data_IF_991005611676
#
_entry.id   IF_991005611676
#
_cell.length_a   1.000
_cell.length_b   1.000
_cell.length_c   1.000
_cell.angle_alpha   90.00
_cell.angle_beta   90.00
_cell.angle_gamma   90.00
#
_symmetry.space_group_name_H-M   'P 1'
#
loop_
_entity.id
_entity.type
_entity.pdbx_description
1 polymer ?
#
# COMPACT_ATOMS: atom_id res chain seq x y z
N UNK A 1 -36.04 20.68 41.04
CA UNK A 1 -34.88 20.86 40.74
C UNK A 1 -33.95 19.46 40.43
N UNK A 2 -34.69 18.92 39.15
CA UNK A 2 -34.18 17.59 39.32
C UNK A 2 -34.20 17.29 37.32
N UNK A 3 -34.60 17.88 36.62
CA UNK A 3 -34.56 18.11 35.55
C UNK A 3 -33.12 18.20 34.71
N UNK A 4 -32.38 19.45 35.56
CA UNK A 4 -30.92 19.90 35.04
C UNK A 4 -29.38 18.63 34.84
N UNK A 5 -30.05 17.67 35.72
CA UNK A 5 -29.33 16.66 35.85
C UNK A 5 -29.50 15.22 34.51
N UNK A 6 -30.90 15.21 34.27
CA UNK A 6 -30.80 14.26 32.59
C UNK A 6 -30.70 15.03 31.45
N UNK A 7 -30.24 16.19 31.65
CA UNK A 7 -30.06 17.29 30.16
C UNK A 7 -28.48 16.99 30.08
N UNK A 8 -27.60 17.07 31.73
CA UNK A 8 -26.35 16.97 31.35
C UNK A 8 -25.84 15.55 31.00
N UNK A 9 -26.30 14.27 31.43
CA UNK A 9 -26.37 12.78 30.91
C UNK A 9 -25.99 12.95 29.47
N UNK A 10 -27.51 13.11 28.81
CA UNK A 10 -27.58 13.23 27.33
C UNK A 10 -26.37 14.07 26.27
N UNK A 11 -26.46 15.33 27.26
CA UNK A 11 -25.27 15.64 26.28
C UNK A 11 -24.04 15.30 26.32
N UNK A 12 -23.45 14.80 26.93
CA UNK A 12 -22.25 13.55 27.21
C UNK A 12 -22.04 12.32 26.43
N UNK A 13 -23.58 11.66 26.61
CA UNK A 13 -23.19 10.85 25.42
C UNK A 13 -23.93 10.98 23.65
N UNK A 14 -23.02 11.91 23.32
CA UNK A 14 -23.44 12.58 21.65
C UNK A 14 -22.19 11.75 21.31
N UNK A 15 -22.11 10.61 20.04
CA UNK A 15 -21.52 9.96 19.41
C UNK A 15 -19.83 10.97 18.47
N UNK A 16 -18.87 11.30 19.36
CA UNK A 16 -17.62 11.74 18.39
C UNK A 16 -17.36 10.98 17.45
N UNK A 17 -17.66 11.70 16.28
CA UNK A 17 -17.28 10.58 15.12
C UNK A 17 -15.48 11.31 15.23
N UNK A 18 -14.81 10.12 15.97
CA UNK A 18 -13.64 10.34 15.01
C UNK A 18 -12.95 10.12 14.52
N UNK A 19 -13.00 11.19 13.48
CA UNK A 19 -12.47 11.35 11.98
C UNK A 19 -10.42 10.69 12.15
N UNK A 20 -10.35 9.73 10.95
CA UNK A 20 -9.13 9.24 11.40
C UNK A 20 -8.32 10.37 10.34
N UNK A 21 -7.01 10.79 10.42
CA UNK A 21 -6.30 11.48 9.50
C UNK A 21 -4.80 10.77 9.08
N UNK A 22 -5.34 9.85 8.19
CA UNK A 22 -4.22 8.78 8.33
C UNK A 22 -3.30 9.53 6.58
N UNK A 23 -2.17 9.23 6.46
CA UNK A 23 -1.18 9.95 5.45
C UNK A 23 -0.10 9.01 5.36
N UNK A 24 -0.10 8.15 4.22
CA UNK A 24 1.56 7.40 3.96
C UNK A 24 1.73 7.78 2.75
N UNK A 25 3.16 7.26 2.36
CA UNK A 25 3.66 7.71 1.27
C UNK A 25 4.99 6.24 0.83
N UNK A 26 5.28 6.06 -0.06
CA UNK A 26 6.70 5.46 -0.77
C UNK A 26 7.64 5.90 -1.87
N UNK A 27 8.66 5.95 -1.98
CA UNK A 27 9.67 6.81 -3.11
C UNK A 27 10.00 5.23 -3.38
N UNK A 28 10.65 5.36 -5.04
CA UNK A 28 11.74 4.60 -4.88
C UNK A 28 12.73 5.41 -6.12
N UNK A 29 13.87 5.54 -6.18
CA UNK A 29 14.68 6.37 -6.86
C UNK A 29 16.27 5.52 -6.94
N UNK A 30 17.20 5.96 -7.90
CA UNK A 30 17.93 5.49 -8.65
C UNK A 30 18.56 4.32 -8.49
N UNK A 31 17.54 3.61 -9.32
CA UNK A 31 17.39 2.48 -9.92
C UNK A 31 18.95 2.31 -11.15
N UNK A 32 19.41 1.11 -10.51
CA UNK A 32 20.74 1.27 -11.29
C UNK A 32 20.63 -0.47 -11.10
N UNK A 33 21.29 -1.14 -12.52
CA UNK A 33 22.18 -2.78 -12.15
C UNK A 33 23.38 -2.75 -12.44
N UNK A 34 24.09 -3.88 -12.37
CA UNK A 34 25.32 -4.72 -12.79
C UNK A 34 24.99 -6.18 -13.65
N UNK A 35 25.63 -6.29 -14.09
CA UNK A 35 25.78 -7.04 -15.50
C UNK A 35 27.22 -7.59 -14.79
N UNK A 36 27.55 -8.77 -14.45
CA UNK A 36 28.65 -9.82 -14.21
C UNK A 36 28.78 -10.96 -14.68
N UNK A 37 30.16 -11.29 -15.76
CA UNK A 37 30.38 -12.29 -16.22
C UNK A 37 30.71 -13.77 -15.08
N UNK A 38 30.24 -14.56 -15.20
CA UNK A 38 30.27 -15.90 -14.40
C UNK A 38 31.18 -16.78 -14.62
N UNK A 39 31.79 -17.28 -15.89
CA UNK A 39 32.76 -17.66 -16.18
C UNK A 39 33.68 -17.07 -17.86
N UNK A 40 34.72 -16.34 -17.17
CA UNK A 40 34.92 -15.64 -18.18
C UNK A 40 36.03 -16.32 -19.41
N UNK A 41 36.02 -17.37 -19.13
CA UNK A 41 36.77 -18.82 -20.02
C UNK A 41 36.06 -19.43 -20.97
N UNK A 42 34.58 -19.53 -21.18
CA UNK A 42 33.52 -19.79 -21.50
C UNK A 42 33.62 -19.45 -23.11
N UNK A 43 34.00 -18.08 -23.72
CA UNK A 43 33.84 -17.27 -24.48
C UNK A 43 32.43 -16.53 -24.97
N UNK A 44 31.61 -16.37 -24.04
CA UNK A 44 30.31 -16.18 -23.61
C UNK A 44 30.35 -14.79 -23.36
N UNK A 45 30.18 -13.39 -23.86
CA UNK A 45 29.97 -12.02 -23.19
C UNK A 45 28.69 -11.97 -22.91
N UNK A 46 29.09 -11.74 -21.11
CA UNK A 46 27.65 -11.82 -20.21
C UNK A 46 27.23 -10.37 -20.83
N UNK A 47 25.63 -10.74 -21.07
CA UNK A 47 25.00 -9.32 -21.74
C UNK A 47 23.57 -9.64 -20.87
N UNK A 48 22.84 -8.35 -20.69
CA UNK A 48 21.19 -7.95 -20.30
C UNK A 48 20.70 -7.53 -21.64
N UNK A 49 19.58 -7.69 -22.03
CA UNK A 49 18.99 -7.16 -22.75
C UNK A 49 17.46 -6.73 -22.15
N UNK A 50 17.28 -5.66 -22.15
CA UNK A 50 15.62 -5.14 -21.71
C UNK A 50 14.97 -5.02 -22.87
N UNK A 51 13.73 -5.33 -23.09
CA UNK A 51 12.98 -5.14 -24.21
C UNK A 51 11.70 -3.82 -23.36
N UNK A 52 10.53 -3.15 -24.16
CA UNK A 52 9.89 -2.02 -23.63
C UNK A 52 9.47 -2.80 -22.50
N UNK A 53 9.11 -1.70 -21.58
CA UNK A 53 9.02 -2.13 -19.96
C UNK A 53 7.09 -1.92 -19.67
N UNK A 54 6.31 -2.45 -19.41
CA UNK A 54 5.41 -2.15 -19.29
C UNK A 54 5.32 -1.26 -17.50
N UNK A 55 4.71 -0.16 -17.61
CA UNK A 55 4.20 1.10 -16.70
C UNK A 55 2.78 1.15 -16.31
N UNK A 56 2.81 0.92 -15.17
CA UNK A 56 0.98 0.74 -14.55
C UNK A 56 1.23 1.86 -13.14
N UNK A 57 0.71 3.08 -13.65
CA UNK A 57 0.23 4.16 -13.00
C UNK A 57 -0.91 4.17 -12.19
N UNK A 58 -1.53 4.01 -10.84
CA UNK A 58 -2.93 3.99 -10.50
C UNK A 58 -2.99 4.85 -8.90
N UNK A 59 -4.18 5.53 -8.85
CA UNK A 59 -4.95 6.28 -8.38
C UNK A 59 -6.16 6.26 -8.00
N UNK A 60 -6.44 5.67 -6.58
CA UNK A 60 -8.04 5.71 -6.36
C UNK A 60 -8.85 5.60 -5.12
N UNK A 61 -10.02 5.41 -5.28
CA UNK A 61 -10.73 5.50 -3.65
C UNK A 61 -11.27 4.14 -3.24
N UNK A 62 -12.17 3.71 -2.69
CA UNK A 62 -12.81 2.53 -2.40
C UNK A 62 -13.40 2.55 -0.67
N UNK A 63 -14.74 2.72 -0.63
CA UNK A 63 -15.34 2.38 0.69
C UNK A 63 -16.07 0.81 0.92
N UNK A 64 -15.30 0.03 0.67
CA UNK A 64 -15.88 -1.51 1.33
C UNK A 64 -14.98 -2.30 1.20
N UNK A 65 -15.71 -3.81 0.83
CA UNK A 65 -14.63 -4.75 0.70
C UNK A 65 -14.75 -5.21 -1.33
N UNK A 66 -13.66 -4.37 -1.34
CA UNK A 66 -13.47 -4.75 -2.83
C UNK A 66 -12.63 -3.69 -3.75
N UNK A 67 -11.78 -4.37 -4.12
CA UNK A 67 -10.99 -3.25 -5.42
C UNK A 67 -11.70 -2.84 -6.34
N UNK A 68 -11.23 -0.97 -6.45
CA UNK A 68 -12.54 -0.23 -7.11
C UNK A 68 -11.60 -0.57 -8.26
N UNK A 69 -12.13 -0.06 -9.45
CA UNK A 69 -11.49 1.06 -10.93
C UNK A 69 -10.91 1.56 -10.21
N UNK A 70 -9.65 2.32 -10.43
CA UNK A 70 -8.81 3.48 -9.93
C UNK A 70 -9.71 4.56 -10.98
N UNK A 71 -9.49 5.65 -10.22
CA UNK A 71 -10.06 7.03 -10.87
C UNK A 71 -9.18 7.43 -12.33
N UNK A 72 -7.58 7.77 -11.86
CA UNK A 72 -6.40 7.71 -13.04
C UNK A 72 -6.28 6.32 -12.98
N UNK A 73 -5.61 6.56 -14.22
CA UNK A 73 -4.54 5.23 -14.87
C UNK A 73 -3.45 6.06 -15.49
N UNK A 74 -2.49 5.54 -16.10
CA UNK A 74 -1.73 5.83 -16.57
C UNK A 74 -0.59 4.40 -16.95
N UNK A 75 -0.31 4.17 -18.38
CA UNK A 75 0.78 3.18 -18.64
C UNK A 75 2.36 3.61 -19.35
N UNK A 76 2.35 4.69 -19.11
CA UNK A 76 3.36 6.23 -19.37
C UNK A 76 3.89 6.67 -17.96
N UNK A 77 5.26 7.80 -18.07
CA UNK A 77 5.50 8.71 -17.10
C UNK A 77 4.47 9.49 -16.83
N UNK A 78 3.86 10.23 -15.68
CA UNK A 78 2.98 11.20 -15.55
C UNK A 78 3.27 11.54 -14.11
N UNK A 79 1.78 11.60 -13.65
CA UNK A 79 1.08 12.18 -12.87
C UNK A 79 -0.22 10.98 -12.87
N UNK A 80 -0.83 10.51 -11.66
CA UNK A 80 -1.82 10.24 -11.35
C UNK A 80 -2.56 10.39 -9.98
N UNK A 81 -3.70 10.95 -10.08
CA UNK A 81 -4.27 11.39 -8.90
C UNK A 81 -5.90 11.09 -8.98
N UNK A 82 -6.65 10.97 -7.45
CA UNK A 82 -7.86 10.70 -6.89
C UNK A 82 -8.11 11.44 -5.73
N UNK A 83 -9.18 12.58 -5.95
CA UNK A 83 -9.62 13.33 -4.94
C UNK A 83 -11.18 12.97 -4.48
N UNK A 84 -11.03 12.88 -3.21
CA UNK A 84 -12.57 13.08 -2.69
C UNK A 84 -12.84 13.51 -1.44
N UNK A 85 -13.74 13.67 -0.90
CA UNK A 85 -14.08 14.93 0.07
C UNK A 85 -13.32 13.75 1.16
N UNK A 86 -13.15 12.83 1.49
CA UNK A 86 -12.42 12.09 2.45
C UNK A 86 -10.60 12.44 2.30
N UNK A 87 -10.29 13.11 1.28
CA UNK A 87 -8.69 13.05 1.33
C UNK A 87 -8.04 13.16 -0.16
N UNK A 88 -7.32 12.59 -0.79
CA UNK A 88 -6.69 12.47 -2.04
C UNK A 88 -5.22 11.56 -1.84
N UNK A 89 -5.12 11.12 -3.12
CA UNK A 89 -3.92 10.33 -3.42
C UNK A 89 -3.35 10.71 -4.70
N UNK A 90 -1.87 10.72 -4.67
CA UNK A 90 -1.18 10.97 -6.21
C UNK A 90 0.39 9.85 -6.17
N UNK A 91 0.14 9.56 -7.23
CA UNK A 91 1.29 8.93 -7.56
C UNK A 91 1.92 9.56 -9.23
N UNK A 92 3.42 10.07 -9.35
CA UNK A 92 4.18 10.29 -9.82
C UNK A 92 5.27 9.87 -9.93
N UNK A 93 5.27 8.99 -11.76
CA UNK A 93 7.03 8.62 -12.50
C UNK A 93 6.64 9.26 -12.92
N UNK A 94 8.68 9.91 -12.92
CA UNK A 94 9.27 10.60 -14.04
C UNK A 94 10.44 9.93 -13.72
N UNK A 95 12.01 9.78 -14.69
CA UNK A 95 12.64 9.89 -14.93
C UNK A 95 13.15 8.44 -14.22
N UNK A 96 12.59 7.45 -14.23
CA UNK A 96 13.01 6.21 -12.82
C UNK A 96 12.70 6.34 -12.00
N UNK A 97 12.12 7.51 -11.35
CA UNK A 97 11.62 8.19 -9.40
C UNK A 97 10.21 7.61 -9.84
N UNK A 98 10.28 6.57 -8.90
CA UNK A 98 8.40 6.67 -8.54
C UNK A 98 8.54 7.30 -6.95
N UNK A 99 7.04 8.37 -7.00
CA UNK A 99 6.76 8.98 -6.14
C UNK A 99 4.86 8.64 -5.82
N UNK A 100 5.02 8.06 -4.60
CA UNK A 100 3.07 7.67 -3.99
C UNK A 100 2.78 8.35 -2.74
N UNK A 101 1.89 9.01 -2.63
CA UNK A 101 1.08 9.18 -1.46
C UNK A 101 -0.14 8.76 -1.13
N UNK A 102 -0.90 8.74 -0.14
CA UNK A 102 -2.20 8.47 -0.25
C UNK A 102 -2.63 9.41 1.36
N UNK A 103 -3.43 10.55 1.41
CA UNK A 103 -4.27 11.14 2.46
C UNK A 103 -5.39 11.08 3.02
N UNK A 104 -5.94 10.30 3.76
CA UNK A 104 -7.55 10.29 4.36
C UNK A 104 -8.05 11.08 5.49
N UNK A 105 -9.19 11.06 5.23
CA UNK A 105 -9.82 11.91 6.46
C UNK A 105 -11.23 11.57 6.71
N UNK A 106 -11.55 10.53 7.27
CA UNK A 106 -13.19 10.02 7.43
C UNK A 106 -13.27 8.94 8.10
N UNK A 107 -14.64 8.66 8.12
CA UNK A 107 -15.00 7.36 8.75
C UNK A 107 -14.65 6.05 8.36
N UNK A 108 -14.86 5.56 6.93
CA UNK A 108 -14.61 4.59 6.48
C UNK A 108 -13.96 4.96 4.67
N UNK A 109 -13.18 3.50 4.56
CA UNK A 109 -12.94 3.69 3.04
C UNK A 109 -11.55 3.88 3.13
N UNK A 110 -10.32 3.77 2.11
CA UNK A 110 -9.10 3.86 1.74
C UNK A 110 -9.15 4.37 0.23
N UNK A 111 -8.31 5.02 0.39
CA UNK A 111 -7.47 5.94 -0.62
C UNK A 111 -5.99 5.53 -0.97
N UNK A 112 -5.29 5.29 -2.31
CA UNK A 112 -4.77 4.56 -3.02
C UNK A 112 -3.65 5.18 -3.97
N UNK A 113 -2.63 5.14 -3.66
CA UNK A 113 -1.74 5.29 -5.13
C UNK A 113 -0.51 4.28 -5.25
N UNK A 114 -0.24 3.39 -6.07
CA UNK A 114 0.00 2.77 -6.86
C UNK A 114 1.01 2.92 -7.91
N UNK A 115 2.42 2.81 -8.22
CA UNK A 115 3.19 2.86 -9.49
C UNK A 115 4.09 1.40 -9.59
N UNK A 116 4.12 0.72 -10.44
CA UNK A 116 4.91 -0.45 -10.99
C UNK A 116 5.03 -0.13 -12.53
N UNK A 117 6.80 -0.71 -12.72
CA UNK A 117 7.48 -0.74 -13.78
C UNK A 117 8.06 -2.23 -13.96
N UNK A 118 7.92 -2.81 -14.75
CA UNK A 118 8.25 -3.90 -15.38
C UNK A 118 9.34 -4.08 -16.42
N UNK A 119 10.34 -4.56 -17.04
CA UNK A 119 11.00 -5.11 -18.28
C UNK A 119 10.65 -6.74 -18.50
N UNK A 120 10.43 -7.24 -19.43
CA UNK A 120 11.18 -8.27 -20.33
C UNK A 120 12.53 -8.17 -20.43
N UNK A 121 13.14 -9.50 -19.61
CA UNK A 121 14.45 -9.27 -19.62
C UNK A 121 15.09 -10.76 -20.56
N UNK A 122 16.16 -10.55 -21.32
CA UNK A 122 17.49 -11.98 -21.48
C UNK A 122 18.70 -11.87 -21.37
N UNK A 123 19.07 -12.60 -20.88
CA UNK A 123 20.91 -12.77 -20.17
C UNK A 123 21.27 -14.09 -21.11
N UNK A 124 22.46 -13.91 -21.75
CA UNK A 124 23.11 -14.40 -21.93
C UNK A 124 23.89 -16.08 -20.37
N UNK A 125 23.93 -16.99 -21.12
CA UNK A 125 24.60 -18.12 -20.16
C UNK A 125 25.69 -17.20 -19.26
N UNK A 126 25.81 -17.84 -18.00
CA UNK A 126 26.99 -17.66 -16.79
C UNK A 126 26.62 -16.02 -16.94
N UNK A 127 25.81 -15.67 -16.91
CA UNK A 127 25.61 -14.20 -16.43
C UNK A 127 24.58 -13.78 -14.90
N UNK A 128 25.33 -13.00 -14.49
CA UNK A 128 24.53 -12.58 -13.24
C UNK A 128 24.15 -11.19 -13.27
N UNK A 129 22.81 -11.07 -12.75
CA UNK A 129 22.58 -9.40 -12.40
C UNK A 129 22.48 -9.53 -11.32
N UNK A 130 22.68 -7.91 -10.81
CA UNK A 130 22.14 -7.30 -9.49
C UNK A 130 21.34 -6.64 -9.55
N UNK A 131 20.64 -6.23 -9.13
CA UNK A 131 19.33 -5.13 -9.15
C UNK A 131 19.59 -3.90 -8.03
N UNK A 132 19.61 -2.97 -8.10
CA UNK A 132 19.68 -1.64 -6.74
C UNK A 132 18.47 -0.98 -7.41
N UNK A 133 18.24 -0.53 -6.02
CA UNK A 133 17.28 1.06 -5.44
C UNK A 133 17.39 1.62 -4.73
N UNK A 134 17.61 2.95 -4.16
CA UNK A 134 16.85 3.74 -2.90
C UNK A 134 15.38 3.08 -2.72
N UNK A 135 14.74 2.68 -1.77
CA UNK A 135 13.82 2.50 -1.11
C UNK A 135 12.96 3.37 0.02
N UNK A 136 12.38 4.31 -0.04
CA UNK A 136 11.63 4.54 1.53
C UNK A 136 10.29 4.34 1.57
N UNK A 137 9.72 3.96 2.75
CA UNK A 137 7.89 3.86 2.74
C UNK A 137 7.57 4.52 4.60
N UNK A 138 6.75 5.41 4.66
CA UNK A 138 6.40 5.67 5.96
C UNK A 138 4.38 5.47 5.84
N UNK A 139 4.53 4.39 7.07
CA UNK A 139 2.58 4.12 7.06
C UNK A 139 2.45 5.41 7.43
N UNK A 140 1.29 5.73 7.47
CA UNK A 140 0.12 6.51 8.54
C UNK A 140 0.00 5.83 9.74
N UNK A 141 -0.64 6.87 10.76
CA UNK A 141 -1.50 6.67 11.52
C UNK A 141 -2.42 7.82 11.92
N UNK A 142 -3.45 7.18 12.73
CA UNK A 142 -4.42 8.13 12.22
C UNK A 142 -4.38 8.74 14.10
N UNK A 143 -5.11 9.95 14.58
CA UNK A 143 -4.72 10.67 15.72
C UNK A 143 -5.01 9.40 16.84
N UNK A 144 -5.79 8.87 16.69
CA UNK A 144 -6.36 7.98 18.07
C UNK A 144 -4.46 5.94 17.97
N UNK A 145 -4.02 6.47 16.87
CA UNK A 145 -3.34 4.80 16.81
C UNK A 145 -3.96 3.88 16.61
N UNK A 146 -5.13 3.94 16.29
CA UNK A 146 -6.22 2.58 15.56
C UNK A 146 -6.27 2.23 14.39
N UNK A 147 -6.06 3.67 13.69
CA UNK A 147 -5.93 3.78 11.82
C UNK A 147 -4.63 3.70 11.59
N UNK A 148 -4.29 2.86 10.59
CA UNK A 148 -3.20 2.68 9.72
C UNK A 148 -3.19 2.96 7.79
N UNK A 149 -2.21 3.29 7.99
CA UNK A 149 -1.66 3.55 6.08
C UNK A 149 -0.28 2.66 6.18
N UNK A 150 -0.46 1.79 4.71
CA UNK A 150 0.44 1.27 4.56
C UNK A 150 0.96 1.68 3.15
N UNK A 151 2.49 1.69 3.33
CA UNK A 151 3.50 1.97 2.21
C UNK A 151 4.75 0.89 2.19
N UNK A 152 4.81 0.83 0.80
CA UNK A 152 6.25 -0.18 0.50
C UNK A 152 6.46 0.24 -0.96
N UNK A 153 7.90 -0.17 -1.35
CA UNK A 153 9.23 -0.02 -2.14
C UNK A 153 9.38 -1.21 -2.26
N UNK A 154 9.18 -1.87 -3.37
CA UNK A 154 9.59 -3.12 -3.72
C UNK A 154 10.68 -3.19 -5.18
N UNK A 155 11.66 -4.39 -4.92
CA UNK A 155 12.53 -4.46 -6.40
C UNK A 155 12.24 -6.09 -6.54
N UNK A 156 11.97 -6.25 -7.79
CA UNK A 156 11.67 -7.71 -8.06
C UNK A 156 12.37 -8.17 -9.33
N UNK A 157 12.64 -9.34 -9.02
CA UNK A 157 13.01 -10.19 -10.59
C UNK A 157 12.46 -11.57 -10.67
N UNK A 158 11.47 -12.02 -11.44
CA UNK A 158 11.06 -13.44 -11.78
C UNK A 158 11.98 -13.91 -13.35
N UNK A 159 12.08 -14.92 -12.77
CA UNK A 159 12.37 -15.83 -13.58
C UNK A 159 11.70 -17.33 -14.08
N UNK A 160 11.25 -18.18 -15.15
CA UNK A 160 10.78 -19.22 -15.05
C UNK A 160 11.51 -20.52 -15.27
N UNK A 161 10.61 -21.12 -14.49
CA UNK A 161 11.69 -22.88 -14.38
C UNK A 161 11.78 -23.03 -15.78
N UNK A 162 12.85 -23.98 -17.01
CA UNK A 162 12.96 -24.65 -17.90
C UNK A 162 11.83 -25.46 -17.97
N UNK A 163 11.66 -26.00 -16.99
CA UNK A 163 10.73 -27.79 -16.84
C UNK A 163 9.30 -27.35 -16.81
N UNK A 164 9.34 -26.84 -15.64
CA UNK A 164 7.50 -26.76 -15.08
C UNK A 164 7.07 -25.47 -15.69
N UNK A 165 7.64 -24.31 -16.55
CA UNK A 165 7.09 -23.27 -16.66
C UNK A 165 6.73 -22.44 -15.53
N UNK A 166 6.83 -23.02 -14.34
CA UNK A 166 6.37 -21.83 -13.49
C UNK A 166 7.62 -20.73 -12.89
N UNK A 167 6.70 -19.51 -12.11
CA UNK A 167 7.75 -18.22 -11.92
C UNK A 167 8.33 -18.60 -10.63
N UNK A 168 9.48 -18.24 -10.55
CA UNK A 168 10.59 -17.78 -9.22
C UNK A 168 10.20 -16.38 -9.04
N UNK A 169 9.69 -15.74 -8.26
CA UNK A 169 10.03 -14.31 -7.52
C UNK A 169 11.01 -14.48 -6.60
N UNK A 170 12.37 -13.44 -7.33
CA UNK A 170 12.89 -12.76 -6.08
C UNK A 170 12.95 -11.32 -5.94
N UNK A 171 12.88 -11.49 -4.55
CA UNK A 171 12.06 -9.68 -4.58
C UNK A 171 13.22 -9.26 -3.16
N UNK A 172 13.29 -7.92 -2.97
CA UNK A 172 13.84 -7.25 -2.09
C UNK A 172 12.40 -5.89 -1.92
N UNK A 173 12.11 -5.93 -0.24
CA UNK A 173 11.29 -4.77 -0.25
C UNK A 173 11.49 -3.90 1.16
N UNK A 174 11.37 -2.85 1.26
CA UNK A 174 10.65 -1.81 2.53
C UNK A 174 9.07 -1.70 2.88
N UNK A 175 8.60 -2.02 3.75
CA UNK A 175 7.38 -1.61 4.09
C UNK A 175 7.47 -0.97 5.40
N UNK A 176 6.13 -0.15 5.61
CA UNK A 176 6.01 0.34 6.84
C UNK A 176 4.62 0.23 6.73
N UNK A 177 4.25 0.23 8.23
CA UNK A 177 2.59 0.14 8.60
C UNK A 177 2.94 1.05 10.34
N UNK A 178 1.73 1.56 10.57
CA UNK A 178 0.99 2.45 11.68
C UNK A 178 2.78 3.80 11.73
N UNK A 179 3.04 4.79 10.97
CA UNK A 179 3.67 5.88 11.56
C UNK A 179 5.31 6.09 11.27
N UNK A 180 5.68 4.48 11.52
CA UNK A 180 6.75 4.25 11.21
C UNK A 180 7.30 4.49 10.06
N UNK A 181 8.67 4.99 9.72
CA UNK A 181 9.57 5.10 8.45
C UNK A 181 10.78 4.55 8.44
N UNK A 182 10.57 3.44 6.78
CA UNK A 182 11.57 2.55 6.64
C UNK A 182 12.37 3.01 5.74
N UNK A 183 13.74 3.05 5.27
CA UNK A 183 14.60 3.43 4.58
C UNK A 183 15.50 2.50 4.32
N UNK A 184 16.16 2.25 2.79
CA UNK A 184 17.14 0.89 2.82
C UNK A 184 17.49 1.44 1.00
N UNK A 185 18.78 0.46 0.91
CA UNK A 185 19.14 -0.16 -0.36
C UNK A 185 18.38 -1.25 -0.36
N UNK A 186 17.52 -1.32 -1.45
CA UNK A 186 16.53 -2.50 -2.03
C UNK A 186 17.88 -3.74 -3.07
N UNK A 187 17.79 -4.26 -2.83
CA UNK A 187 18.72 -5.31 -4.02
C UNK A 187 18.36 -6.46 -4.21
N UNK A 188 18.26 -7.15 -5.49
CA UNK A 188 17.68 -8.51 -5.77
C UNK A 188 18.98 -8.91 -7.06
N UNK A 189 19.04 -10.12 -6.55
CA UNK A 189 20.10 -10.75 -6.91
C UNK A 189 19.75 -11.98 -7.92
N UNK A 190 20.24 -12.44 -9.49
CA UNK A 190 19.23 -13.60 -9.98
C UNK A 190 20.81 -13.96 -11.04
N UNK A 191 21.28 -15.24 -11.67
CA UNK A 191 21.77 -15.69 -12.37
C UNK A 191 21.66 -16.55 -13.20
N UNK A 192 21.70 -16.55 -14.65
CA UNK A 192 21.75 -17.64 -15.47
C UNK A 192 22.63 -18.65 -14.84
N UNK A 193 22.45 -19.68 -14.97
CA UNK A 193 22.90 -21.36 -15.01
C UNK A 193 23.98 -20.91 -16.53
N UNK A 194 24.20 -21.90 -16.90
CA UNK A 194 24.70 -22.99 -17.87
C UNK A 194 23.98 -22.49 -19.43
N UNK A 195 23.20 -21.96 -18.91
CA UNK A 195 22.04 -21.38 -20.87
C UNK A 195 21.53 -19.98 -20.07
N UNK A 196 21.03 -19.34 -21.25
CA UNK A 196 20.24 -18.29 -21.39
C UNK A 196 18.94 -18.30 -20.31
N UNK A 197 18.81 -17.27 -19.84
CA UNK A 197 17.44 -16.79 -18.89
C UNK A 197 16.77 -15.80 -19.25
N UNK A 198 15.22 -16.34 -19.24
CA UNK A 198 14.45 -15.31 -19.76
C UNK A 198 13.42 -14.68 -18.50
N UNK A 199 13.14 -13.17 -18.13
CA UNK A 199 12.33 -13.22 -17.48
C UNK A 199 11.24 -11.93 -17.07
N UNK A 200 11.40 -11.25 -16.39
CA UNK A 200 10.79 -10.26 -16.10
C UNK A 200 11.37 -9.24 -14.66
N UNK A 201 11.92 -8.26 -15.13
CA UNK A 201 12.53 -7.66 -13.54
C UNK A 201 12.12 -6.11 -14.08
N UNK A 202 11.99 -5.07 -12.63
CA UNK A 202 11.00 -3.54 -12.32
C UNK A 202 11.17 -3.12 -11.10
N UNK A 203 10.27 -2.64 -10.66
CA UNK A 203 10.08 -2.32 -9.21
C UNK A 203 8.75 -1.86 -8.95
N UNK A 204 8.10 -1.18 -7.97
CA UNK A 204 6.73 -0.71 -7.27
C UNK A 204 7.14 -0.47 -6.08
N UNK A 205 6.41 1.05 -6.02
CA UNK A 205 5.69 1.85 -5.38
C UNK A 205 4.38 1.88 -4.77
N UNK A 206 3.86 1.56 -3.30
CA UNK A 206 2.21 1.14 -3.18
C UNK A 206 2.26 2.35 -1.93
N UNK A 207 1.09 3.11 -2.03
CA UNK A 207 0.81 4.03 -0.75
C UNK A 207 -0.58 3.68 -0.41
N UNK A 208 -1.42 3.31 0.47
CA UNK A 208 -2.64 2.95 0.77
C UNK A 208 -3.16 3.76 2.34
N UNK A 209 -3.85 4.85 2.67
CA UNK A 209 -4.46 5.24 3.30
C UNK A 209 -5.94 5.06 3.90
N UNK A 210 -5.90 4.61 4.61
CA UNK A 210 -7.83 4.21 4.76
C UNK A 210 -8.01 4.04 6.59
N UNK A 211 -9.03 3.88 6.51
CA UNK A 211 -9.89 3.28 7.43
C UNK A 211 -10.86 2.33 7.71
N UNK A 212 -10.40 1.36 8.12
CA UNK A 212 -11.62 0.21 8.25
C UNK A 212 -12.78 0.42 8.97
N UNK A 213 -14.35 0.31 8.55
CA UNK A 213 -15.12 0.28 9.40
C UNK A 213 -15.13 -0.38 10.50
N UNK A 214 -14.87 0.04 11.82
CA UNK A 214 -14.71 -0.37 13.25
C UNK A 214 -16.45 -0.61 13.55
N UNK A 215 -16.70 -1.98 13.33
CA UNK A 215 -17.92 -2.78 13.83
C UNK A 215 -18.67 -2.05 15.51
N UNK A 216 -19.43 -1.05 15.05
CA UNK A 216 -19.53 -0.29 16.85
C UNK A 216 -20.05 -1.22 17.97
N UNK A 217 -19.32 -1.62 18.88
CA UNK A 217 -19.76 -2.17 19.89
C UNK A 217 -20.43 -1.12 21.08
N UNK A 218 -20.44 -0.28 21.05
CA UNK A 218 -21.18 0.69 21.87
C UNK A 218 -22.48 1.15 21.70
N UNK A 219 -23.01 0.81 20.03
CA UNK A 219 -24.17 1.24 19.83
C UNK A 219 -24.96 0.16 20.32
N UNK A 220 -24.34 -0.85 20.11
CA UNK A 220 -25.66 -2.45 20.64
C UNK A 220 -25.51 -2.19 22.05
N UNK A 221 -24.32 -2.06 22.87
CA UNK A 221 -24.30 -1.62 24.27
C UNK A 221 -25.04 -0.49 25.00
N UNK A 222 -24.99 0.86 23.90
CA UNK A 222 -25.86 1.83 24.52
C UNK A 222 -26.77 1.83 24.39
N UNK A 223 -27.68 0.84 23.02
CA UNK A 223 -28.80 0.78 22.69
C UNK A 223 -29.81 0.03 23.97
N UNK A 224 -28.70 -1.18 24.60
CA UNK A 224 -28.77 -2.21 25.29
C UNK A 224 -29.20 -1.23 26.80
N UNK A 225 -28.13 -0.50 27.02
CA UNK A 225 -27.92 0.12 28.23
C UNK A 225 -29.39 1.01 28.60
N UNK A 226 -29.77 1.42 27.24
CA UNK A 226 -30.99 2.57 27.00
C UNK A 226 -32.30 2.05 27.19
N UNK A 227 -32.61 0.92 26.68
CA UNK A 227 -33.45 -0.25 26.92
C UNK A 227 -33.79 -0.36 28.09
N UNK A 228 -32.46 -1.23 28.86
CA UNK A 228 -32.49 -1.43 30.40
C UNK A 228 -32.57 -0.51 31.11
N UNK A 229 -32.55 0.71 30.95
CA UNK A 229 -32.82 1.64 31.74
C UNK A 229 -34.39 2.19 31.35
N UNK A 230 -34.64 2.41 30.71
CA UNK A 230 -36.02 2.55 30.20
C UNK A 230 -36.83 1.20 30.58
N UNK A 231 -37.30 0.20 30.62
CA UNK A 231 -37.50 -1.02 31.11
C UNK A 231 -37.70 -1.12 32.69
N UNK A 232 -36.31 -1.09 33.45
CA UNK A 232 -36.37 -0.07 34.68
C UNK A 232 -37.37 0.74 35.34
N UNK A 233 -37.43 2.12 34.63
CA UNK A 233 -38.02 2.69 35.10
C UNK A 233 -39.60 2.64 34.74
N UNK A 234 -40.42 1.95 33.63
CA UNK A 234 -41.19 1.41 32.99
C UNK A 234 -41.83 0.20 34.57
N UNK A 235 -40.83 -0.48 35.29
CA UNK A 235 -41.50 -1.24 35.90
C UNK A 235 -41.93 -0.46 37.53
N UNK A 236 -41.30 0.45 37.25
CA UNK A 236 -41.08 1.51 38.67
C UNK A 236 -42.18 2.12 38.71
N UNK A 237 -42.80 2.77 37.35
CA UNK A 237 -44.59 3.79 37.17
C UNK A 237 -45.62 2.48 37.34
N UNK A 238 -45.34 1.44 36.53
CA UNK A 238 -46.72 0.53 37.31
C UNK A 238 -46.43 -0.02 38.19
N UNK A 239 -46.22 0.15 39.70
CA UNK A 239 -46.62 0.17 40.94
C UNK A 239 -46.69 0.90 41.89
N UNK A 240 -47.40 2.08 41.35
CA UNK A 240 -48.22 3.15 41.73
C UNK A 240 -49.70 3.27 41.35
#
# INVERSE_FOLDING_TARGET
MKLSVIAAALALSLPLTALADVTSSAQISNFRFEVIDLDLNDGITAALTLDEGGKVLSAGYYNGSGMPDPFDFLTEDGTVTATVGAGSSTGTLANGTADVSAQFSGTEGELFSTIAIGHSFALTANTQVVLYADGSAMGGVGSSGQYGGTSYSTLFGITYDPVTGDPTQTEDFVVSYLGDTQQGLLSVTFSSANAALEGELGYAAGAYAGVSPVPEPSQVALLTLGLAGLGWRLRRAGRS
#
